data_IF_324793260993
#
_entry.id   IF_324793260993
#
_cell.length_a   1.000
_cell.length_b   1.000
_cell.length_c   1.000
_cell.angle_alpha   90.00
_cell.angle_beta   90.00
_cell.angle_gamma   90.00
#
_symmetry.space_group_name_H-M   'P 1'
#
loop_
_entity.id
_entity.type
_entity.pdbx_description
1 polymer ?
#
# COMPACT_ATOMS: atom_id res chain seq x y z
N UNK A 1 -11.41 13.57 10.18
CA UNK A 1 -10.92 13.67 9.46
C UNK A 1 -9.95 12.60 8.72
N UNK A 2 -9.85 12.49 7.65
CA UNK A 2 -8.95 11.10 7.22
C UNK A 2 -7.58 11.66 7.39
N UNK A 3 -6.27 10.95 8.29
CA UNK A 3 -5.14 11.24 7.63
C UNK A 3 -4.59 10.63 6.62
N UNK A 4 -4.38 11.99 5.46
CA UNK A 4 -3.85 12.01 4.13
C UNK A 4 -2.10 11.08 4.83
N UNK A 5 -2.07 9.85 4.44
CA UNK A 5 -0.98 8.79 4.34
C UNK A 5 -0.23 9.00 3.50
N UNK A 6 0.57 10.34 3.87
CA UNK A 6 1.66 11.05 3.02
C UNK A 6 2.88 9.64 2.67
N UNK A 7 2.50 8.90 2.00
CA UNK A 7 3.64 7.47 1.99
C UNK A 7 5.04 8.26 0.81
N UNK A 8 5.79 8.32 1.39
CA UNK A 8 7.42 8.56 0.66
C UNK A 8 7.20 7.87 -0.42
N UNK A 9 7.57 8.66 -1.52
CA UNK A 9 8.01 8.11 -2.73
C UNK A 9 9.28 7.45 -2.64
N UNK A 10 9.22 6.29 -3.07
CA UNK A 10 10.21 4.90 -3.19
C UNK A 10 11.58 5.24 -4.62
N UNK A 11 10.89 6.80 -5.27
CA UNK A 11 12.18 7.42 -6.93
C UNK A 11 13.07 8.04 -5.78
N UNK A 12 12.58 8.81 -4.79
CA UNK A 12 13.39 9.37 -4.11
C UNK A 12 15.07 9.43 -3.73
N UNK A 13 15.45 10.37 -4.47
CA UNK A 13 16.57 10.70 -4.48
C UNK A 13 17.58 10.70 -2.49
N UNK A 14 17.13 11.00 -1.99
CA UNK A 14 17.12 11.26 -0.53
C UNK A 14 16.49 10.95 0.24
N UNK A 15 17.17 9.89 0.90
CA UNK A 15 16.28 8.95 2.16
C UNK A 15 16.41 9.53 3.41
N UNK A 16 17.21 10.33 3.91
CA UNK A 16 17.26 10.86 5.16
C UNK A 16 16.60 12.35 5.12
N UNK A 17 16.17 12.62 5.69
CA UNK A 17 15.18 14.02 5.97
C UNK A 17 16.25 14.93 6.56
N UNK A 18 16.64 14.82 6.97
CA UNK A 18 18.15 15.95 7.08
C UNK A 18 18.85 15.87 5.91
N UNK A 19 19.46 15.34 5.05
CA UNK A 19 20.08 15.15 3.76
C UNK A 19 19.06 16.02 2.97
N UNK A 20 17.92 15.34 2.73
CA UNK A 20 16.73 16.51 1.80
C UNK A 20 16.76 17.83 2.32
N UNK A 21 16.41 17.89 3.66
CA UNK A 21 16.38 19.06 4.12
C UNK A 21 17.52 20.41 4.10
N UNK A 22 18.87 19.71 4.26
CA UNK A 22 20.27 20.68 3.43
C UNK A 22 20.11 20.87 2.35
N UNK A 23 20.16 19.71 1.23
CA UNK A 23 19.32 19.94 -0.09
C UNK A 23 18.62 20.79 -0.88
N UNK A 24 17.31 20.93 0.09
CA UNK A 24 16.18 21.89 -0.35
C UNK A 24 16.55 23.44 0.35
N UNK A 25 16.95 23.59 1.46
CA UNK A 25 17.94 24.82 1.77
C UNK A 25 18.67 25.43 1.05
N UNK A 26 19.36 24.29 0.26
CA UNK A 26 20.19 25.02 -0.52
C UNK A 26 20.15 25.48 -1.66
N UNK A 27 19.46 24.52 -2.24
CA UNK A 27 18.67 24.62 -3.54
C UNK A 27 17.73 26.24 -4.04
N UNK A 28 16.89 26.89 -2.55
CA UNK A 28 16.05 27.77 -2.58
C UNK A 28 17.06 28.81 -2.02
N UNK A 29 18.26 28.88 -1.59
CA UNK A 29 19.29 29.99 -1.20
C UNK A 29 20.23 30.41 -2.06
N UNK A 30 20.86 29.21 -3.26
CA UNK A 30 21.43 29.64 -4.83
C UNK A 30 20.16 30.01 -5.80
N UNK A 31 18.84 29.68 -6.28
CA UNK A 31 18.49 30.33 -6.76
C UNK A 31 16.91 30.19 -6.07
N UNK A 32 16.56 31.62 -5.79
CA UNK A 32 15.10 31.55 -5.20
C UNK A 32 13.95 31.05 -5.86
N UNK A 33 14.41 31.55 -7.23
CA UNK A 33 13.51 30.78 -8.14
C UNK A 33 13.36 29.34 -8.97
N UNK A 34 13.63 28.08 -7.93
CA UNK A 34 14.47 26.67 -7.97
C UNK A 34 12.79 26.21 -8.72
N UNK A 35 12.65 26.00 -9.75
CA UNK A 35 11.78 25.39 -9.89
C UNK A 35 11.04 24.25 -9.37
N UNK A 36 9.89 23.90 -8.92
CA UNK A 36 9.43 22.48 -8.10
C UNK A 36 8.17 22.24 -9.02
N UNK A 37 8.08 21.17 -9.82
CA UNK A 37 7.72 20.52 -11.07
C UNK A 37 6.23 19.71 -10.27
N UNK A 38 5.24 19.78 -10.97
CA UNK A 38 3.57 19.39 -10.71
C UNK A 38 3.12 18.47 -11.49
N UNK A 39 2.76 17.59 -11.13
CA UNK A 39 2.09 16.43 -12.17
C UNK A 39 1.13 17.07 -13.10
N UNK A 40 0.72 18.29 -13.17
CA UNK A 40 0.19 19.38 -13.98
C UNK A 40 0.55 19.80 -15.65
N UNK A 41 1.97 19.84 -14.98
CA UNK A 41 2.89 20.49 -16.06
C UNK A 41 3.74 21.80 -15.27
N UNK A 42 2.88 22.39 -14.41
CA UNK A 42 3.28 23.36 -14.36
C UNK A 42 4.25 23.82 -13.26
N UNK A 43 4.96 24.69 -12.74
CA UNK A 43 5.93 24.24 -11.23
C UNK A 43 5.83 25.77 -10.85
N UNK A 44 6.50 26.04 -9.70
CA UNK A 44 6.16 27.17 -8.68
C UNK A 44 7.79 26.86 -8.00
N UNK A 45 7.69 28.21 -7.42
CA UNK A 45 9.19 28.27 -7.06
C UNK A 45 9.22 27.58 -5.48
N UNK A 46 10.29 26.74 -5.68
CA UNK A 46 10.54 25.79 -4.84
C UNK A 46 10.67 26.50 -2.88
N UNK A 47 11.29 27.41 -2.92
CA UNK A 47 11.08 28.07 -1.21
C UNK A 47 9.69 28.57 -1.09
N UNK A 48 8.71 28.14 -1.80
CA UNK A 48 7.41 28.90 -1.34
C UNK A 48 5.98 27.23 -0.65
N UNK A 49 7.24 26.23 -0.59
CA UNK A 49 6.81 25.04 -0.45
C UNK A 49 7.35 24.28 0.92
N UNK A 50 6.34 23.33 1.85
CA UNK A 50 7.10 23.32 2.67
C UNK A 50 7.83 21.53 1.92
N UNK A 51 9.48 21.19 2.74
CA UNK A 51 9.96 20.50 2.73
C UNK A 51 9.53 18.70 2.13
N UNK A 52 8.65 18.52 3.24
CA UNK A 52 7.34 17.17 3.37
C UNK A 52 6.79 17.05 1.59
N UNK A 53 6.20 18.24 0.99
CA UNK A 53 5.76 18.40 -0.02
C UNK A 53 6.50 18.01 -1.45
N UNK A 54 7.75 18.20 -1.40
CA UNK A 54 8.25 17.79 -2.60
C UNK A 54 9.34 16.65 -2.38
N UNK A 55 9.63 16.06 -3.58
CA UNK A 55 10.72 15.39 -3.20
C UNK A 55 11.71 15.38 -4.52
N UNK A 56 13.23 15.13 -4.67
CA UNK A 56 13.65 15.41 -5.86
C UNK A 56 13.93 13.68 -6.06
N UNK A 57 13.45 14.22 -7.76
CA UNK A 57 13.52 12.96 -8.39
C UNK A 57 13.78 13.04 -9.43
N UNK A 58 14.73 12.11 -10.33
CA UNK A 58 15.65 12.41 -11.17
C UNK A 58 16.41 13.83 -11.91
N UNK A 59 16.62 14.52 -11.10
CA UNK A 59 17.54 15.65 -11.21
C UNK A 59 16.30 16.65 -10.48
N UNK A 60 15.36 16.62 -10.40
CA UNK A 60 14.54 17.65 -10.71
C UNK A 60 13.56 17.63 -9.38
N UNK A 61 13.23 18.67 -8.64
CA UNK A 61 12.13 18.82 -7.44
C UNK A 61 11.10 18.27 -8.18
N UNK A 62 10.22 17.24 -7.02
CA UNK A 62 8.93 17.42 -7.63
C UNK A 62 7.98 17.52 -6.62
N UNK A 63 6.78 18.09 -6.73
CA UNK A 63 5.68 18.26 -5.94
C UNK A 63 5.09 17.13 -5.64
N UNK A 64 4.72 16.69 -4.48
CA UNK A 64 4.51 15.42 -3.96
C UNK A 64 2.78 15.45 -4.22
N UNK A 65 1.87 14.68 -5.37
CA UNK A 65 0.46 14.39 -4.75
C UNK A 65 -0.14 13.93 -4.24
N UNK A 66 -0.89 14.30 -3.44
CA UNK A 66 -1.72 13.81 -2.21
C UNK A 66 -2.80 12.88 -2.59
N UNK A 67 -3.01 11.99 -1.52
CA UNK A 67 -3.34 10.50 -2.38
C UNK A 67 -4.13 10.26 -0.46
N UNK A 68 -5.66 9.83 -1.02
CA UNK A 68 -6.08 9.38 0.22
C UNK A 68 -6.57 7.90 0.19
N UNK A 69 -5.70 7.24 -0.95
CA UNK A 69 -5.95 5.92 -0.81
C UNK A 69 -5.46 5.09 0.34
N UNK A 70 -6.64 4.01 0.38
CA UNK A 70 -6.42 3.30 1.52
C UNK A 70 -5.61 2.04 1.23
N UNK A 71 -4.20 2.02 1.85
CA UNK A 71 -3.14 1.31 1.49
C UNK A 71 -2.98 0.34 2.70
N UNK A 72 -2.76 -1.34 2.43
CA UNK A 72 -3.02 -2.12 3.05
C UNK A 72 -1.33 -3.16 2.46
N UNK A 73 -1.13 -3.73 3.62
CA UNK A 73 -0.34 -5.15 3.44
C UNK A 73 -1.04 -6.05 2.94
N UNK A 74 -0.66 -6.55 2.19
CA UNK A 74 -1.27 -7.82 1.62
C UNK A 74 -0.31 -8.86 1.30
N UNK A 75 0.00 -9.69 2.14
CA UNK A 75 1.19 -10.92 2.02
C UNK A 75 2.68 -10.00 1.57
N UNK A 76 3.04 -9.21 2.46
CA UNK A 76 4.00 -8.30 2.26
C UNK A 76 4.17 -7.52 0.99
N UNK A 77 3.11 -7.00 0.22
CA UNK A 77 2.76 -6.08 -0.84
C UNK A 77 1.94 -5.14 -0.33
N UNK A 78 2.31 -4.04 -0.34
CA UNK A 78 1.57 -3.03 -0.67
C UNK A 78 0.26 -3.02 -1.29
N UNK A 79 -0.94 -2.69 -1.02
CA UNK A 79 -1.92 -2.77 -1.98
C UNK A 79 -3.22 -1.84 -1.87
N UNK A 80 -3.31 -0.74 -2.73
CA UNK A 80 -4.73 0.15 -2.39
C UNK A 80 -5.68 -0.86 -2.72
N UNK A 81 -6.71 -0.62 -1.61
CA UNK A 81 -8.05 -1.06 -1.49
C UNK A 81 -9.16 -0.76 -2.20
N UNK A 82 -9.98 -0.64 -2.92
CA UNK A 82 -11.10 -0.39 -3.50
C UNK A 82 -12.10 -0.62 -2.71
N UNK A 83 -13.48 -0.73 -3.10
CA UNK A 83 -14.42 -0.99 -2.92
C UNK A 83 -14.91 -2.39 -2.62
N UNK A 84 -15.48 -2.71 -1.59
CA UNK A 84 -16.04 -3.93 -1.16
C UNK A 84 -17.27 -4.83 -2.66
N UNK A 85 -16.80 -6.04 -2.77
CA UNK A 85 -17.48 -6.65 -3.86
C UNK A 85 -18.39 -7.22 -2.90
N UNK A 86 -19.91 -7.47 -3.32
CA UNK A 86 -21.05 -7.49 -3.01
C UNK A 86 -20.82 -9.17 -3.58
N UNK A 87 -20.80 -10.42 -2.38
CA UNK A 87 -21.20 -12.03 -2.86
C UNK A 87 -22.38 -12.30 -2.45
N UNK A 88 -22.85 -13.46 -2.71
CA UNK A 88 -24.17 -14.30 -2.42
C UNK A 88 -24.01 -15.19 -1.56
N UNK A 89 -22.45 -16.14 -1.71
CA UNK A 89 -21.49 -17.10 -1.06
C UNK A 89 -21.62 -16.59 0.88
N UNK A 90 -22.38 -17.97 1.45
CA UNK A 90 -22.14 -17.83 3.02
C UNK A 90 -21.03 -17.78 3.47
N UNK A 91 -20.06 -16.80 3.44
CA UNK A 91 -18.79 -17.03 3.55
C UNK A 91 -18.66 -15.90 4.83
N UNK A 92 -17.52 -16.76 5.55
CA UNK A 92 -17.07 -15.14 6.85
C UNK A 92 -15.78 -14.44 5.58
N UNK A 93 -15.52 -14.79 4.95
CA UNK A 93 -14.82 -13.41 3.81
C UNK A 93 -15.26 -12.53 3.72
N UNK A 94 -14.91 -11.08 3.66
CA UNK A 94 -15.21 -9.91 2.86
C UNK A 94 -14.01 -9.68 1.52
N UNK A 95 -14.98 -9.87 0.44
CA UNK A 95 -13.76 -9.34 -0.47
C UNK A 95 -13.61 -7.69 -0.97
N UNK A 96 -12.83 -7.01 -1.70
CA UNK A 96 -12.41 -5.91 -2.32
C UNK A 96 -12.03 -5.94 -3.79
N UNK A 97 -12.35 -4.99 -4.30
CA UNK A 97 -11.40 -4.73 -5.30
C UNK A 97 -9.52 -3.98 -4.93
N UNK A 98 -9.00 -4.48 -5.76
CA UNK A 98 -7.35 -4.21 -5.12
C UNK A 98 -6.47 -3.45 -6.54
N UNK A 99 -5.46 -3.09 -6.00
CA UNK A 99 -4.56 -3.02 -6.70
C UNK A 99 -3.22 -2.67 -6.66
N UNK A 100 -2.14 -3.02 -7.32
CA UNK A 100 -0.65 -2.64 -6.73
C UNK A 100 -0.71 -1.21 -6.61
N UNK A 101 0.29 -1.41 -5.42
CA UNK A 101 0.72 0.38 -5.05
C UNK A 101 1.82 0.57 -6.31
N UNK A 102 1.53 1.16 -7.01
CA UNK A 102 2.85 2.03 -7.95
C UNK A 102 2.92 3.17 -7.95
N UNK A 103 3.94 3.98 -8.36
CA UNK A 103 4.30 4.98 -8.15
C UNK A 103 5.18 6.02 -9.59
N UNK A 104 5.07 7.03 -9.33
CA UNK A 104 5.24 7.77 -10.91
C UNK A 104 6.39 8.84 -10.12
N UNK A 105 6.81 10.38 -10.48
CA UNK A 105 8.14 11.24 -9.92
C UNK A 105 7.10 11.77 -9.14
N UNK A 106 5.83 11.96 -8.90
CA UNK A 106 4.76 12.89 -8.16
C UNK A 106 3.90 11.72 -6.95
N UNK A 107 3.94 10.89 -6.79
CA UNK A 107 3.38 10.00 -5.95
C UNK A 107 2.73 8.72 -6.73
N UNK A 108 1.78 7.83 -5.65
CA UNK A 108 1.32 6.94 -6.00
C UNK A 108 0.25 7.17 -7.49
N UNK A 109 0.21 6.08 -8.32
CA UNK A 109 -0.18 6.38 -9.59
C UNK A 109 -1.78 6.07 -8.98
N UNK A 110 -2.85 6.72 -9.62
CA UNK A 110 -4.10 6.20 -9.70
C UNK A 110 -4.74 4.47 -10.11
N UNK A 111 -5.11 4.05 -9.10
CA UNK A 111 -5.74 2.63 -8.99
C UNK A 111 -5.90 2.06 -10.55
N UNK A 112 -5.79 0.89 -11.37
CA UNK A 112 -6.42 0.16 -11.62
C UNK A 112 -6.63 -1.14 -11.07
N UNK A 113 -7.93 -1.35 -10.84
CA UNK A 113 -8.84 -1.88 -9.48
C UNK A 113 -8.74 -3.82 -10.51
N UNK A 114 -7.43 -4.39 -10.65
CA UNK A 114 -7.44 -5.69 -11.57
C UNK A 114 -7.34 -7.27 -10.69
N UNK A 115 -7.83 -6.64 -9.38
CA UNK A 115 -7.29 -8.15 -8.65
C UNK A 115 -8.35 -7.74 -7.30
N UNK A 116 -9.22 -8.85 -7.03
CA UNK A 116 -9.64 -9.68 -5.65
C UNK A 116 -8.50 -9.51 -4.11
N UNK A 117 -8.83 -8.70 -3.65
CA UNK A 117 -8.60 -8.89 -2.29
C UNK A 117 -9.50 -9.09 -1.35
N UNK A 118 -9.08 -10.84 -0.53
CA UNK A 118 -10.10 -10.97 0.51
C UNK A 118 -9.32 -11.14 1.46
N UNK A 119 -10.55 -10.70 2.99
CA UNK A 119 -9.76 -10.32 4.29
C UNK A 119 -10.53 -11.65 5.11
N UNK A 120 -10.34 -12.09 6.19
CA UNK A 120 -10.19 -12.31 6.97
C UNK A 120 -10.31 -12.27 8.21
N UNK A 121 -11.27 -11.89 9.18
CA UNK A 121 -10.90 -11.47 10.73
C UNK A 121 -11.43 -12.46 11.61
N UNK A 122 -10.30 -12.82 12.58
CA UNK A 122 -10.49 -13.87 13.59
C UNK A 122 -10.24 -12.86 14.96
N UNK A 123 -10.38 -13.70 16.10
CA UNK A 123 -10.09 -13.27 17.39
C UNK A 123 -8.47 -13.10 17.65
N UNK A 124 -7.42 -14.06 16.85
CA UNK A 124 -6.12 -13.76 16.96
C UNK A 124 -5.50 -13.07 16.04
N UNK A 125 -6.30 -12.81 15.17
CA UNK A 125 -5.46 -11.66 14.07
C UNK A 125 -6.53 -11.16 12.69
N UNK A 126 -6.24 -10.25 11.79
CA UNK A 126 -6.68 -10.16 10.24
C UNK A 126 -6.02 -10.59 9.29
N UNK A 127 -6.20 -11.49 8.92
CA UNK A 127 -5.37 -11.96 7.55
C UNK A 127 -6.17 -12.01 6.47
N UNK A 128 -5.08 -11.38 5.51
CA UNK A 128 -5.09 -11.58 3.95
C UNK A 128 -4.83 -11.70 2.74
N UNK A 129 -5.60 -11.91 1.66
CA UNK A 129 -5.02 -12.48 0.18
C UNK A 129 -5.54 -11.39 -1.47
N UNK A 130 -4.88 -12.23 -1.77
CA UNK A 130 -4.87 -11.16 -3.34
C UNK A 130 -5.04 -12.41 -4.32
N UNK A 131 -6.01 -12.64 -5.54
CA UNK A 131 -5.88 -13.00 -6.54
C UNK A 131 -6.13 -12.44 -7.70
N UNK A 132 -6.87 -12.70 -8.69
CA UNK A 132 -7.86 -12.39 -10.13
C UNK A 132 -9.35 -12.36 -10.00
N UNK A 133 -9.08 -13.52 -9.51
CA UNK A 133 -11.17 -13.67 -9.13
C UNK A 133 -11.16 -13.94 -7.61
N UNK A 134 -12.57 -13.88 -6.89
CA UNK A 134 -12.97 -14.41 -5.59
C UNK A 134 -12.64 -15.69 -5.19
N UNK A 135 -12.51 -16.57 -6.08
CA UNK A 135 -12.38 -18.25 -5.96
C UNK A 135 -11.05 -18.07 -5.79
N UNK A 136 -9.81 -17.40 -6.80
CA UNK A 136 -8.35 -17.38 -6.44
C UNK A 136 -7.99 -16.66 -5.37
N UNK A 137 -8.37 -15.50 -4.53
CA UNK A 137 -8.24 -14.68 -3.42
C UNK A 137 -8.58 -16.07 -2.09
N UNK A 138 -9.89 -16.65 -2.20
CA UNK A 138 -10.53 -17.16 -1.24
C UNK A 138 -9.11 -18.76 -1.32
N UNK A 139 -9.17 -19.06 -2.18
CA UNK A 139 -8.14 -20.26 -2.48
C UNK A 139 -6.91 -19.97 -1.51
N UNK A 140 -6.41 -18.64 -2.04
CA UNK A 140 -4.87 -18.33 -0.94
C UNK A 140 -4.98 -17.91 0.48
N UNK A 141 -6.60 -17.14 0.74
CA UNK A 141 -6.57 -17.10 2.10
C UNK A 141 -6.80 -18.40 2.29
N UNK A 142 -7.22 -19.75 2.33
CA UNK A 142 -7.11 -20.97 2.78
C UNK A 142 -5.52 -21.52 2.62
N UNK A 143 -4.96 -21.23 2.08
CA UNK A 143 -3.55 -21.42 1.76
C UNK A 143 -3.17 -20.83 3.13
N UNK A 144 -2.90 -19.40 3.24
CA UNK A 144 -2.38 -18.90 4.45
C UNK A 144 -3.44 -18.98 5.75
N UNK A 145 -4.24 -19.62 5.85
CA UNK A 145 -4.62 -20.09 7.14
C UNK A 145 -4.63 -21.66 7.31
N UNK A 146 -4.14 -22.27 6.52
CA UNK A 146 -3.55 -23.50 6.96
C UNK A 146 -2.39 -23.65 6.85
N UNK A 147 -1.54 -22.88 6.89
CA UNK A 147 -0.16 -22.52 7.28
C UNK A 147 0.12 -21.92 9.15
N UNK A 148 -1.23 -21.17 9.06
CA UNK A 148 -1.21 -20.25 10.83
C UNK A 148 -2.00 -21.28 11.30
N UNK A 149 -2.60 -22.47 10.98
CA UNK A 149 -3.48 -23.27 11.68
C UNK A 149 -2.69 -24.64 11.52
N UNK A 150 -1.63 -24.46 10.77
CA UNK A 150 -0.98 -26.59 10.48
C UNK A 150 -1.13 -26.99 12.07
N UNK A 151 -0.53 -26.63 12.93
CA UNK A 151 -0.58 -27.28 14.18
C UNK A 151 -1.42 -27.67 15.08
N UNK A 152 -2.43 -27.46 14.88
CA UNK A 152 -3.66 -26.94 15.82
C UNK A 152 -4.57 -27.93 14.83
N UNK A 153 -4.41 -28.17 13.28
CA UNK A 153 -5.42 -29.22 12.53
C UNK A 153 -4.87 -30.16 13.04
N UNK A 154 -3.69 -30.37 12.68
CA UNK A 154 -2.62 -31.75 12.82
C UNK A 154 -3.20 -32.40 14.26
N UNK A 155 -3.13 -31.58 15.58
CA UNK A 155 -2.97 -31.94 16.57
C UNK A 155 -4.51 -32.84 16.94
N UNK A 156 -5.71 -31.94 16.35
CA UNK A 156 -6.87 -32.65 16.20
C UNK A 156 -7.47 -33.53 15.53
N UNK A 157 -6.72 -33.76 13.88
CA UNK A 157 -6.87 -34.73 13.48
C UNK A 157 -6.06 -36.18 13.84
N UNK A 158 -5.10 -36.35 14.99
CA UNK A 158 -4.40 -36.94 15.51
C UNK A 158 -5.13 -37.82 16.59
N UNK A 159 -5.53 -36.43 17.40
CA UNK A 159 -6.32 -36.88 18.81
C UNK A 159 -7.75 -37.78 18.17
N UNK A 160 -8.36 -37.80 17.26
CA UNK A 160 -9.54 -38.51 16.63
C UNK A 160 -9.18 -39.66 16.55
N UNK A 161 -8.09 -39.96 15.61
CA UNK A 161 -7.09 -41.86 15.49
C UNK A 161 -7.03 -41.87 16.95
N UNK A 162 -6.75 -42.00 18.07
CA UNK A 162 -6.00 -42.00 19.41
C UNK A 162 -7.65 -42.53 20.28
N UNK A 163 -8.72 -41.79 19.61
CA UNK A 163 -9.52 -42.29 20.26
C UNK A 163 -10.80 -43.40 19.19
N UNK A 164 -9.80 -43.49 18.36
CA UNK A 164 -11.12 -44.58 17.21
C UNK A 164 -10.17 -46.57 17.56
N UNK A 165 -9.26 -46.11 18.04
CA UNK A 165 -8.22 -47.70 18.42
C UNK A 165 -8.29 -47.94 20.10
#
# INVERSE_FOLDING_TARGET
MQKTNQIRNPLANYRDINEKQVAFLNACIQNPNTPAYKSDGTSVPLNTLDVNAVEFIGGLWRVQDLTNYKIVMVRDRPMILGKEIPHTEHTFFKYYRGSFLTYNCYGPIAPHYEMVVAKYKTDRGTYWSYGKTIADARAFMGIRLYDEYMDLIHSVACKKQIQKN
#
